data_IF_418391946951
#
_entry.id   IF_418391946951
#
_cell.length_a   1.000
_cell.length_b   1.000
_cell.length_c   1.000
_cell.angle_alpha   90.00
_cell.angle_beta   90.00
_cell.angle_gamma   90.00
#
_symmetry.space_group_name_H-M   'P 1'
#
loop_
_entity.id
_entity.type
_entity.pdbx_description
1 polymer ?
#
# COMPACT_ATOMS: atom_id res chain seq x y z
N UNK A 1 44.79 5.58 -59.27
CA UNK A 1 44.04 6.86 -57.88
C UNK A 1 43.04 6.35 -57.41
N UNK A 2 42.64 6.29 -56.11
CA UNK A 2 41.78 6.32 -55.26
C UNK A 2 40.00 6.49 -55.68
N UNK A 3 39.26 5.69 -55.13
CA UNK A 3 38.93 5.12 -53.65
C UNK A 3 37.71 4.34 -54.35
N UNK A 4 37.47 3.61 -53.07
CA UNK A 4 36.22 2.86 -52.36
C UNK A 4 34.69 3.01 -52.80
N UNK A 5 34.60 1.53 -52.89
CA UNK A 5 33.13 0.45 -52.30
C UNK A 5 31.97 1.12 -51.80
N UNK A 6 31.02 0.53 -51.90
CA UNK A 6 30.51 -0.59 -51.41
C UNK A 6 29.46 -1.38 -51.55
N UNK A 7 29.00 -2.60 -50.73
CA UNK A 7 28.00 -3.09 -50.69
C UNK A 7 27.35 -4.09 -51.39
N UNK A 8 27.56 -5.71 -50.93
CA UNK A 8 26.52 -6.77 -51.03
C UNK A 8 26.26 -7.55 -50.16
N UNK A 9 26.03 -7.64 -48.93
CA UNK A 9 24.74 -9.27 -48.30
C UNK A 9 26.19 -10.26 -47.76
N UNK A 10 25.85 -10.87 -46.56
CA UNK A 10 25.59 -11.91 -46.02
C UNK A 10 25.01 -12.04 -45.09
N UNK A 11 23.86 -12.94 -44.55
CA UNK A 11 23.93 -12.81 -43.37
C UNK A 11 23.98 -14.57 -42.78
N UNK A 12 24.62 -14.56 -41.55
CA UNK A 12 24.74 -15.96 -40.55
C UNK A 12 24.26 -15.64 -39.42
N UNK A 13 23.17 -16.79 -39.29
CA UNK A 13 22.86 -17.15 -37.70
C UNK A 13 23.55 -17.73 -36.85
N UNK A 14 23.98 -16.88 -35.34
CA UNK A 14 24.43 -17.50 -34.76
C UNK A 14 23.47 -17.93 -33.59
N UNK A 15 23.33 -19.31 -33.56
CA UNK A 15 22.43 -19.58 -31.91
C UNK A 15 23.27 -19.00 -30.82
N UNK A 16 22.79 -18.63 -29.98
CA UNK A 16 23.28 -18.64 -28.80
C UNK A 16 22.90 -19.72 -27.99
N UNK A 17 24.13 -20.21 -27.54
CA UNK A 17 24.27 -21.57 -26.83
C UNK A 17 24.67 -20.65 -25.41
N UNK A 18 23.41 -20.21 -24.80
CA UNK A 18 23.46 -20.19 -23.15
C UNK A 18 24.07 -21.56 -22.07
N UNK A 19 25.09 -21.74 -22.17
CA UNK A 19 25.22 -22.48 -21.05
C UNK A 19 24.08 -21.93 -19.55
N UNK A 20 23.79 -22.97 -19.29
CA UNK A 20 22.90 -23.18 -17.92
C UNK A 20 23.96 -22.86 -16.64
N UNK A 21 24.71 -21.45 -16.95
CA UNK A 21 25.40 -20.98 -15.43
C UNK A 21 24.45 -21.46 -13.96
N UNK A 22 24.74 -21.90 -13.55
CA UNK A 22 23.78 -22.13 -12.18
C UNK A 22 23.82 -20.79 -11.37
N UNK A 23 22.70 -20.24 -11.13
CA UNK A 23 22.48 -19.08 -10.21
C UNK A 23 23.68 -19.30 -9.27
N UNK A 24 24.08 -18.01 -8.91
CA UNK A 24 25.44 -17.71 -8.20
C UNK A 24 24.70 -17.98 -6.51
N UNK A 25 24.52 -19.16 -5.74
CA UNK A 25 24.02 -19.46 -4.95
C UNK A 25 24.09 -18.35 -3.62
N UNK A 26 22.78 -17.63 -3.78
CA UNK A 26 22.09 -16.27 -2.33
C UNK A 26 23.33 -15.96 -1.49
N UNK A 27 23.82 -15.49 -1.81
CA UNK A 27 24.81 -14.82 -0.84
C UNK A 27 23.89 -14.86 0.73
N UNK A 28 24.19 -15.27 1.79
CA UNK A 28 23.24 -15.30 2.86
C UNK A 28 23.13 -13.71 3.57
N UNK A 29 22.03 -13.65 3.74
CA UNK A 29 21.99 -12.06 4.15
C UNK A 29 22.74 -12.01 5.18
N UNK A 30 22.97 -10.20 5.09
CA UNK A 30 23.61 -9.70 6.32
C UNK A 30 22.75 -9.75 8.04
N UNK A 31 23.34 -10.36 8.72
CA UNK A 31 22.75 -11.14 9.95
C UNK A 31 23.37 -10.44 11.54
N UNK A 32 23.93 -9.65 11.26
CA UNK A 32 25.38 -9.07 12.47
C UNK A 32 25.83 -7.63 11.96
N UNK A 33 25.78 -6.80 12.57
CA UNK A 33 26.49 -5.87 12.39
C UNK A 33 27.67 -5.92 13.67
N UNK A 34 29.07 -6.00 13.43
CA UNK A 34 30.18 -6.27 14.11
C UNK A 34 30.58 -5.48 14.51
N UNK A 35 31.57 -5.02 15.86
CA UNK A 35 32.24 -3.92 16.28
C UNK A 35 33.85 -4.56 16.50
N UNK A 36 34.92 -4.01 16.28
CA UNK A 36 36.17 -4.44 16.36
C UNK A 36 36.53 -3.83 16.62
N UNK A 37 37.70 -3.93 17.81
CA UNK A 37 39.34 -3.08 17.96
C UNK A 37 39.48 -2.54 17.04
N UNK A 38 40.40 -1.40 16.63
CA UNK A 38 40.93 -1.58 15.31
C UNK A 38 42.29 -1.60 15.31
N UNK A 39 42.79 -2.57 16.01
CA UNK A 39 43.92 -3.28 16.10
C UNK A 39 43.45 -4.37 15.66
N UNK A 40 42.93 -5.33 16.07
CA UNK A 40 42.45 -6.71 15.44
C UNK A 40 41.20 -6.51 13.98
N UNK A 41 41.06 -5.41 14.02
CA UNK A 41 40.00 -5.51 12.16
C UNK A 41 40.80 -5.49 11.08
N UNK A 42 41.92 -5.48 11.04
CA UNK A 42 43.56 -5.53 10.13
C UNK A 42 44.21 -7.14 10.41
N UNK A 43 44.13 -7.67 11.91
CA UNK A 43 44.90 -8.81 11.90
C UNK A 43 44.65 -9.91 10.77
N UNK A 44 44.88 -10.56 10.11
CA UNK A 44 45.54 -11.53 9.45
C UNK A 44 44.63 -12.66 10.18
N UNK A 45 44.63 -12.69 11.26
CA UNK A 45 44.35 -14.07 11.96
C UNK A 45 43.40 -14.15 12.62
N UNK A 46 42.58 -12.82 12.81
CA UNK A 46 41.16 -12.46 12.48
C UNK A 46 40.64 -12.95 11.69
N UNK A 47 40.75 -12.54 10.67
CA UNK A 47 40.10 -12.67 9.42
C UNK A 47 40.13 -14.50 8.48
N UNK A 48 41.66 -14.75 9.02
CA UNK A 48 40.90 -16.19 8.63
C UNK A 48 40.62 -16.97 9.68
N UNK A 49 40.39 -16.52 10.74
CA UNK A 49 39.13 -17.31 12.12
C UNK A 49 37.88 -16.98 11.55
N UNK A 50 37.16 -15.89 11.07
CA UNK A 50 36.45 -16.04 10.66
C UNK A 50 35.42 -16.72 9.41
N UNK A 51 37.12 -16.62 8.68
CA UNK A 51 36.21 -17.76 7.10
C UNK A 51 36.01 -18.99 7.46
N UNK A 52 37.24 -19.69 8.28
CA UNK A 52 37.63 -20.68 9.28
C UNK A 52 36.17 -21.06 9.73
N UNK A 53 35.15 -20.40 10.49
CA UNK A 53 34.33 -20.14 11.12
C UNK A 53 32.40 -19.88 9.80
N UNK A 54 32.77 -19.79 8.96
CA UNK A 54 31.74 -19.22 8.14
C UNK A 54 30.92 -18.14 8.52
N UNK A 55 31.95 -16.95 8.88
CA UNK A 55 31.41 -16.14 9.15
C UNK A 55 32.14 -14.92 7.63
N UNK A 56 31.07 -14.42 7.42
CA UNK A 56 31.68 -13.00 5.94
C UNK A 56 31.08 -12.16 6.48
N UNK A 57 32.01 -11.22 5.94
CA UNK A 57 31.74 -9.56 6.27
C UNK A 57 31.78 -9.22 4.66
N UNK A 58 30.53 -8.59 4.79
CA UNK A 58 29.84 -7.90 3.48
C UNK A 58 29.97 -6.51 3.38
N UNK A 59 29.84 -5.78 4.62
CA UNK A 59 30.44 -4.39 4.30
C UNK A 59 31.21 -3.60 5.02
N UNK A 60 32.14 -3.28 5.08
CA UNK A 60 33.25 -2.64 5.58
C UNK A 60 33.13 -1.07 5.71
N UNK A 61 33.05 -0.76 7.02
CA UNK A 61 33.23 0.43 7.45
C UNK A 61 34.52 0.63 8.31
N UNK A 62 35.86 1.20 7.63
CA UNK A 62 36.99 0.99 8.80
C UNK A 62 36.95 2.72 9.95
N UNK A 63 37.54 2.45 11.04
CA UNK A 63 38.48 1.63 11.05
C UNK A 63 38.16 0.00 11.41
N UNK A 64 36.63 -0.03 12.17
CA UNK A 64 36.24 -0.66 13.76
C UNK A 64 34.68 -1.44 13.07
N UNK A 65 34.23 -1.63 12.23
CA UNK A 65 32.72 -1.67 11.67
C UNK A 65 32.71 -2.45 11.07
N UNK A 66 31.87 -3.46 11.15
CA UNK A 66 31.30 -4.53 10.02
C UNK A 66 30.23 -4.59 10.06
N UNK A 67 29.31 -5.14 9.12
CA UNK A 67 28.10 -5.81 8.72
C UNK A 67 28.21 -7.08 8.11
N UNK A 68 27.35 -8.28 8.06
CA UNK A 68 27.68 -9.30 7.57
C UNK A 68 26.98 -10.22 8.03
N UNK A 69 27.08 -11.20 7.58
CA UNK A 69 27.00 -12.64 8.01
C UNK A 69 27.51 -13.61 8.90
N UNK A 70 27.12 -13.42 10.64
CA UNK A 70 27.92 -14.39 11.40
C UNK A 70 27.17 -15.07 12.05
N UNK A 71 27.38 -16.45 12.43
CA UNK A 71 27.01 -18.08 13.04
C UNK A 71 26.79 -17.35 14.29
N UNK A 72 25.33 -17.75 14.96
CA UNK A 72 25.03 -17.28 16.66
C UNK A 72 26.12 -17.82 17.51
N UNK A 73 26.85 -19.29 16.95
CA UNK A 73 27.43 -19.78 17.84
C UNK A 73 28.60 -18.84 18.40
N UNK A 74 29.06 -17.88 17.66
CA UNK A 74 30.26 -17.39 17.77
C UNK A 74 30.41 -16.23 18.10
N UNK A 75 29.18 -15.62 18.59
CA UNK A 75 28.99 -14.09 19.35
C UNK A 75 29.84 -14.29 20.37
N UNK A 76 29.69 -14.70 21.57
CA UNK A 76 30.28 -15.22 22.70
C UNK A 76 32.22 -15.43 22.79
N UNK A 77 32.22 -16.20 21.44
CA UNK A 77 33.76 -16.75 21.13
C UNK A 77 34.44 -15.05 20.75
N UNK A 78 33.88 -14.39 19.77
CA UNK A 78 34.32 -13.20 19.25
C UNK A 78 34.75 -12.11 20.73
N UNK A 79 33.90 -12.20 21.34
CA UNK A 79 33.95 -10.84 22.22
C UNK A 79 34.64 -11.39 23.38
N UNK A 80 35.15 -13.13 23.79
CA UNK A 80 35.68 -12.84 24.43
C UNK A 80 38.02 -13.27 23.82
N UNK A 81 37.84 -13.66 22.71
CA UNK A 81 38.79 -13.68 21.94
C UNK A 81 39.54 -12.54 21.66
N UNK A 82 38.41 -11.57 20.86
CA UNK A 82 39.04 -10.87 19.88
C UNK A 82 38.79 -9.44 20.47
N UNK A 83 37.90 -9.47 21.64
CA UNK A 83 36.65 -8.22 22.07
C UNK A 83 35.97 -7.59 21.62
N UNK A 84 35.39 -8.12 20.45
CA UNK A 84 34.54 -7.72 19.28
C UNK A 84 32.74 -7.97 20.04
N UNK A 85 31.98 -6.84 19.42
CA UNK A 85 30.43 -6.95 19.55
C UNK A 85 29.88 -6.99 18.76
N UNK A 86 29.24 -7.85 18.83
CA UNK A 86 28.03 -8.51 17.95
C UNK A 86 26.61 -7.85 18.18
N UNK A 87 25.92 -7.19 17.48
CA UNK A 87 24.51 -6.47 17.34
C UNK A 87 23.72 -7.55 16.16
N UNK A 88 22.69 -8.05 16.71
CA UNK A 88 21.51 -8.47 15.86
C UNK A 88 20.44 -7.78 15.88
N UNK A 89 20.02 -6.63 17.04
CA UNK A 89 19.24 -5.46 16.49
C UNK A 89 19.53 -4.29 16.59
N UNK A 90 18.68 -3.56 16.48
CA UNK A 90 18.75 -2.67 16.31
C UNK A 90 19.66 -1.89 17.49
N UNK A 91 20.88 -0.85 17.26
CA UNK A 91 21.00 -0.35 18.29
C UNK A 91 20.74 1.40 18.60
N UNK A 92 20.02 1.16 19.53
CA UNK A 92 19.50 2.24 20.13
C UNK A 92 20.59 3.33 20.73
N UNK A 93 21.83 3.00 21.22
CA UNK A 93 22.69 3.94 21.40
C UNK A 93 23.45 4.31 20.79
N UNK A 94 23.17 4.43 19.38
CA UNK A 94 23.89 4.67 17.87
C UNK A 94 25.11 6.20 18.37
N UNK A 95 24.97 7.02 19.40
CA UNK A 95 25.44 8.19 19.49
C UNK A 95 27.07 7.83 20.21
N UNK A 96 27.14 6.67 20.89
CA UNK A 96 28.26 5.44 21.74
C UNK A 96 29.40 5.43 20.46
N UNK A 97 28.94 5.24 19.32
CA UNK A 97 29.57 4.66 17.70
C UNK A 97 30.26 5.88 17.31
N UNK A 98 29.95 6.93 17.64
CA UNK A 98 30.78 8.64 17.55
C UNK A 98 32.59 8.15 18.15
N UNK A 99 32.69 7.65 18.95
CA UNK A 99 34.25 7.37 19.34
C UNK A 99 34.59 6.62 18.46
N UNK A 100 33.87 5.76 17.39
CA UNK A 100 34.68 5.00 16.14
C UNK A 100 34.85 5.53 15.28
N UNK A 101 34.35 6.91 14.77
CA UNK A 101 33.81 7.79 13.75
C UNK A 101 33.07 8.30 12.75
N UNK A 102 33.46 8.58 11.95
CA UNK A 102 31.84 8.92 11.04
C UNK A 102 31.37 7.69 10.63
N UNK A 103 32.35 6.90 9.91
CA UNK A 103 32.02 5.98 9.28
C UNK A 103 31.45 5.05 9.85
N UNK A 104 31.68 4.58 11.27
CA UNK A 104 30.74 4.01 12.30
C UNK A 104 29.43 4.32 12.47
N UNK A 105 28.71 5.50 12.80
CA UNK A 105 27.90 5.69 12.87
C UNK A 105 27.25 5.85 11.40
N UNK A 106 27.25 6.37 10.25
CA UNK A 106 27.19 5.15 9.19
C UNK A 106 26.75 4.34 8.86
N UNK A 107 27.77 3.16 9.61
CA UNK A 107 27.41 1.82 9.48
C UNK A 107 25.79 1.56 10.24
N UNK A 108 26.28 2.06 11.67
CA UNK A 108 25.21 1.77 12.62
C UNK A 108 23.55 2.14 12.55
N UNK A 109 23.51 3.58 11.33
CA UNK A 109 22.19 4.36 10.70
C UNK A 109 22.21 3.10 9.96
N UNK A 110 22.78 2.61 8.45
CA UNK A 110 22.52 1.75 7.67
C UNK A 110 22.19 0.49 8.43
N UNK A 111 22.55 -0.16 9.60
CA UNK A 111 22.03 -1.37 10.27
C UNK A 111 20.49 -1.25 10.73
N UNK A 112 20.56 -0.38 11.55
CA UNK A 112 19.39 0.24 11.85
C UNK A 112 18.08 0.25 11.10
N UNK A 113 18.40 0.98 9.94
CA UNK A 113 17.15 0.69 8.94
C UNK A 113 16.45 -0.52 8.29
N UNK A 114 17.56 -1.16 9.04
CA UNK A 114 16.56 -2.85 8.44
C UNK A 114 15.64 -3.36 9.80
N UNK A 115 15.23 -2.68 11.05
CA UNK A 115 14.55 -2.92 11.61
C UNK A 115 13.43 -1.57 11.68
N UNK A 116 12.07 -2.21 12.21
CA UNK A 116 10.76 -1.75 12.18
C UNK A 116 11.41 -0.92 12.65
N UNK A 117 11.27 0.57 12.42
CA UNK A 117 11.00 2.15 12.83
C UNK A 117 9.63 1.69 13.87
N UNK A 118 9.52 2.02 15.31
CA UNK A 118 8.00 2.23 15.71
C UNK A 118 7.72 3.51 14.69
N UNK A 119 7.11 3.92 13.72
CA UNK A 119 6.66 5.09 13.03
C UNK A 119 6.10 6.09 14.59
N UNK A 120 6.99 7.20 14.92
CA UNK A 120 6.47 8.39 15.60
C UNK A 120 5.11 8.00 15.53
N UNK A 121 4.73 8.01 17.03
CA UNK A 121 3.57 7.75 17.32
C UNK A 121 2.90 9.25 17.92
N UNK A 122 3.90 10.05 17.03
CA UNK A 122 2.95 11.84 17.27
C UNK A 122 1.88 11.27 17.55
N UNK A 123 0.89 12.07 18.19
CA UNK A 123 -0.48 12.35 18.66
C UNK A 123 -1.05 12.76 17.33
N UNK A 124 -1.77 11.88 16.39
CA UNK A 124 -1.93 12.59 15.10
C UNK A 124 -3.08 13.72 14.95
N UNK A 125 -2.63 14.75 15.01
CA UNK A 125 -3.27 16.17 15.62
C UNK A 125 -3.97 16.61 14.12
N UNK A 126 -5.10 15.94 13.66
CA UNK A 126 -5.63 16.01 12.77
C UNK A 126 -6.52 17.24 12.49
N UNK A 127 -6.47 18.29 11.70
CA UNK A 127 -7.12 19.52 11.62
C UNK A 127 -8.39 18.77 10.54
N UNK A 128 -9.29 18.07 11.11
CA UNK A 128 -10.39 17.03 10.09
C UNK A 128 -11.56 18.47 10.00
N UNK A 129 -11.53 19.24 8.45
CA UNK A 129 -12.35 19.79 8.42
C UNK A 129 -13.56 18.92 7.94
N UNK A 130 -14.67 18.97 8.02
CA UNK A 130 -16.31 18.86 7.28
C UNK A 130 -16.48 19.76 6.51
N UNK A 131 -16.62 19.60 5.21
CA UNK A 131 -16.38 20.79 4.06
C UNK A 131 -17.98 20.19 3.09
N UNK A 132 -18.70 21.09 2.67
CA UNK A 132 -19.28 20.91 1.82
C UNK A 132 -18.49 20.84 0.65
N UNK A 133 -18.64 19.55 -0.69
CA UNK A 133 -18.10 19.16 -1.45
C UNK A 133 -19.48 19.22 -3.04
N UNK A 134 -19.42 20.52 -3.58
CA UNK A 134 -20.14 20.65 -4.43
C UNK A 134 -21.69 20.92 -3.97
N UNK A 135 -22.47 20.80 -5.01
CA UNK A 135 -24.22 21.11 -4.49
C UNK A 135 -24.53 20.20 -3.29
N UNK A 136 -24.01 19.28 -3.41
CA UNK A 136 -24.56 18.57 -1.98
C UNK A 136 -23.72 16.94 -1.54
N UNK A 137 -22.64 17.13 -1.80
CA UNK A 137 -21.21 15.92 -1.17
C UNK A 137 -20.87 16.65 -0.25
N UNK A 138 -20.60 16.00 0.94
CA UNK A 138 -19.86 16.27 1.89
C UNK A 138 -18.24 15.56 1.87
N UNK A 139 -17.17 16.30 2.13
CA UNK A 139 -16.05 16.19 2.15
C UNK A 139 -15.18 16.25 3.51
N UNK A 140 -15.09 14.81 3.98
CA UNK A 140 -14.07 14.13 5.08
C UNK A 140 -12.67 14.56 4.85
N UNK A 141 -11.90 15.46 5.54
CA UNK A 141 -10.39 15.63 5.13
C UNK A 141 -9.23 15.90 6.31
N UNK A 142 -8.78 14.94 6.26
CA UNK A 142 -7.40 15.13 7.34
C UNK A 142 -6.22 15.14 6.34
N UNK A 143 -5.46 16.20 7.65
CA UNK A 143 -3.75 16.45 7.04
C UNK A 143 -2.89 14.98 6.91
N UNK A 144 -1.91 15.21 5.66
CA UNK A 144 -1.55 13.89 5.36
C UNK A 144 -0.25 13.54 6.12
N UNK A 145 -0.41 12.32 6.20
CA UNK A 145 0.94 11.54 7.02
C UNK A 145 2.15 11.23 6.76
N UNK A 146 3.62 11.54 6.97
CA UNK A 146 4.18 11.25 6.38
C UNK A 146 4.76 9.68 6.23
N UNK A 147 4.95 9.61 5.18
CA UNK A 147 5.11 7.96 5.18
C UNK A 147 3.82 7.00 4.68
N UNK A 148 2.93 7.97 4.92
CA UNK A 148 1.08 7.04 4.93
C UNK A 148 1.47 6.88 3.29
N UNK A 149 1.27 5.69 3.07
CA UNK A 149 0.40 5.09 1.32
C UNK A 149 -0.88 4.91 1.50
N UNK A 150 -1.58 5.02 2.44
CA UNK A 150 -3.08 4.82 2.44
C UNK A 150 -3.75 5.20 3.66
N UNK A 151 -4.93 4.91 3.88
CA UNK A 151 -5.91 5.07 5.30
C UNK A 151 -6.69 4.53 5.53
N UNK A 152 -7.03 3.80 6.30
CA UNK A 152 -8.31 3.34 6.47
C UNK A 152 -9.29 4.23 7.67
N UNK A 153 -10.16 4.26 7.21
CA UNK A 153 -11.45 5.56 7.22
C UNK A 153 -12.10 4.19 7.83
N UNK A 154 -13.01 4.86 9.31
CA UNK A 154 -14.15 3.96 9.65
C UNK A 154 -14.91 5.46 9.87
N UNK A 155 -16.39 4.74 9.52
CA UNK A 155 -17.78 5.95 10.05
C UNK A 155 -18.36 5.11 11.08
N UNK A 156 -19.01 5.33 12.03
CA UNK A 156 -19.88 4.54 12.90
C UNK A 156 -21.35 5.15 13.56
N UNK A 157 -21.92 4.80 13.74
CA UNK A 157 -23.37 5.32 14.28
C UNK A 157 -22.93 5.72 16.31
N UNK A 158 -21.94 4.72 16.41
CA UNK A 158 -21.59 5.11 17.93
C UNK A 158 -20.24 5.71 17.90
N UNK A 159 -20.43 6.35 19.21
CA UNK A 159 -18.89 7.41 19.42
C UNK A 159 -18.29 6.21 19.81
N UNK A 160 -18.29 4.71 20.32
CA UNK A 160 -17.42 4.12 20.82
C UNK A 160 -16.92 3.29 19.51
N UNK A 161 -17.25 3.55 18.29
CA UNK A 161 -16.97 2.53 17.06
C UNK A 161 -17.46 1.12 17.14
N UNK A 162 -18.49 0.88 18.57
CA UNK A 162 -18.96 -0.42 18.74
C UNK A 162 -19.82 -0.70 17.67
N UNK A 163 -20.22 -0.11 16.54
CA UNK A 163 -21.24 -0.13 15.21
C UNK A 163 -21.25 0.26 14.08
N UNK A 164 -19.56 0.26 13.86
CA UNK A 164 -19.28 -0.01 12.73
C UNK A 164 -20.64 0.37 11.37
N UNK A 165 -20.59 1.35 10.90
CA UNK A 165 -21.64 1.75 9.53
C UNK A 165 -20.94 1.42 8.02
N UNK A 166 -19.64 2.12 8.12
CA UNK A 166 -18.83 1.96 7.19
C UNK A 166 -17.20 1.90 7.47
N UNK A 167 -16.53 1.16 6.75
CA UNK A 167 -15.17 0.79 6.84
C UNK A 167 -14.02 0.84 5.94
N UNK A 168 -13.52 1.80 5.08
CA UNK A 168 -13.06 1.33 3.89
C UNK A 168 -11.56 1.73 3.65
N UNK A 169 -10.74 1.15 2.66
CA UNK A 169 -9.52 2.39 2.48
C UNK A 169 -9.44 2.82 1.36
N UNK A 170 -8.21 3.71 1.42
CA UNK A 170 -8.63 5.23 0.83
C UNK A 170 -7.24 5.67 0.64
N UNK A 171 -6.41 5.81 -0.39
CA UNK A 171 -4.79 6.46 -0.77
C UNK A 171 -4.97 7.74 -0.79
N UNK A 172 -5.79 8.74 -0.85
CA UNK A 172 -5.81 9.86 -0.53
C UNK A 172 -6.21 10.29 0.75
N UNK A 173 -5.71 11.58 1.48
CA UNK A 173 -6.15 12.08 2.59
C UNK A 173 -7.48 12.87 2.72
N UNK A 174 -8.44 12.74 1.72
CA UNK A 174 -9.93 13.12 2.03
C UNK A 174 -10.80 11.65 1.44
N UNK A 175 -12.14 12.10 1.95
CA UNK A 175 -13.14 11.11 1.77
C UNK A 175 -14.52 11.87 1.28
N UNK A 176 -15.04 11.64 0.21
CA UNK A 176 -16.34 12.05 -0.39
C UNK A 176 -17.55 11.08 -0.32
N UNK A 177 -18.54 11.91 0.50
CA UNK A 177 -19.88 11.16 0.71
C UNK A 177 -21.28 11.88 0.53
N UNK A 178 -22.26 11.61 0.01
CA UNK A 178 -23.28 11.86 -0.56
C UNK A 178 -24.13 11.97 0.80
N UNK A 179 -24.69 12.92 1.70
CA UNK A 179 -25.33 12.82 3.24
C UNK A 179 -26.61 11.99 2.32
N UNK A 180 -27.32 12.25 0.98
CA UNK A 180 -28.65 11.74 0.51
C UNK A 180 -28.84 9.96 0.27
N UNK A 181 -27.44 10.04 0.26
CA UNK A 181 -27.09 8.29 1.10
C UNK A 181 -27.12 7.80 2.32
N UNK A 182 -27.05 8.24 3.02
CA UNK A 182 -27.42 7.88 4.44
C UNK A 182 -28.45 8.32 4.90
N UNK A 183 -28.80 7.36 6.22
CA UNK A 183 -30.15 7.38 7.07
C UNK A 183 -29.57 9.07 7.71
N UNK A 184 -30.75 10.08 8.37
CA UNK A 184 -30.72 11.03 8.93
C UNK A 184 -30.04 10.39 10.73
N UNK A 185 -29.24 11.26 11.20
CA UNK A 185 -28.73 11.36 13.01
C UNK A 185 -26.93 11.75 12.44
N UNK A 186 -26.31 11.64 13.65
CA UNK A 186 -25.09 11.62 14.24
C UNK A 186 -24.25 10.89 13.84
N UNK A 187 -23.04 10.89 12.88
CA UNK A 187 -21.98 9.87 12.33
C UNK A 187 -20.87 10.56 13.26
N UNK A 188 -20.47 9.55 13.36
CA UNK A 188 -18.67 9.45 14.16
C UNK A 188 -17.86 8.93 12.82
N UNK A 189 -16.78 9.59 13.06
CA UNK A 189 -16.01 9.14 12.13
C UNK A 189 -13.93 9.30 12.95
N UNK A 190 -13.43 8.25 12.17
CA UNK A 190 -11.54 8.49 12.35
C UNK A 190 -11.20 7.27 10.97
N UNK A 191 -9.83 8.04 11.50
CA UNK A 191 -8.62 7.31 10.38
C UNK A 191 -7.76 6.84 10.77
N UNK A 192 -6.99 6.05 10.30
CA UNK A 192 -5.69 5.06 10.70
C UNK A 192 -5.00 5.30 9.83
N UNK A 193 -3.90 5.69 9.69
CA UNK A 193 -2.72 5.97 8.47
C UNK A 193 -1.95 4.26 8.43
N UNK A 194 -2.06 3.95 7.23
CA UNK A 194 -1.51 2.49 6.72
C UNK A 194 -0.08 3.02 6.03
N UNK A 195 1.12 2.95 6.74
CA UNK A 195 2.58 3.18 6.25
C UNK A 195 3.27 2.14 5.83
N UNK A 196 4.53 2.08 4.82
CA UNK A 196 5.11 1.53 4.43
C UNK A 196 6.86 1.72 5.39
N UNK A 197 7.25 0.37 5.96
CA UNK A 197 8.19 0.44 6.98
C UNK A 197 9.46 -0.01 5.89
N UNK A 198 10.38 0.42 6.49
CA UNK A 198 11.97 0.43 5.66
C UNK A 198 11.40 -1.25 5.68
N UNK A 199 11.52 -2.06 6.15
CA UNK A 199 11.21 -3.47 5.87
C UNK A 199 10.70 -3.98 4.69
N UNK A 200 9.67 -3.11 3.98
CA UNK A 200 8.54 -3.70 2.78
C UNK A 200 7.18 -4.24 3.40
N UNK A 201 7.23 -3.73 4.99
CA UNK A 201 6.13 -4.48 5.79
C UNK A 201 4.66 -3.13 5.91
N UNK A 202 3.90 -3.33 5.46
CA UNK A 202 2.98 -2.47 5.70
C UNK A 202 2.23 -2.77 7.42
N UNK A 203 2.26 -0.89 7.60
CA UNK A 203 1.51 -1.17 9.71
C UNK A 203 0.87 -0.38 9.57
N UNK A 204 -0.73 -0.26 10.32
CA UNK A 204 -1.51 0.67 10.44
C UNK A 204 -1.29 1.31 12.09
N UNK A 205 -1.55 2.40 11.92
CA UNK A 205 -1.19 3.31 12.99
C UNK A 205 -2.23 3.28 13.60
N UNK A 206 -2.50 3.73 15.04
CA UNK A 206 -3.74 4.09 16.06
C UNK A 206 -4.65 4.89 15.02
N UNK A 207 -6.01 4.42 15.62
CA UNK A 207 -6.69 5.35 15.05
C UNK A 207 -6.81 6.78 15.64
N UNK A 208 -6.84 7.78 14.88
CA UNK A 208 -7.18 9.21 15.13
C UNK A 208 -8.22 9.31 16.80
N UNK A 209 -8.53 10.35 17.22
CA UNK A 209 -9.53 10.98 18.21
C UNK A 209 -10.97 10.74 17.10
N UNK A 210 -12.05 10.67 17.58
CA UNK A 210 -13.63 10.29 16.53
C UNK A 210 -14.15 11.94 16.32
N UNK A 211 -13.99 12.19 14.87
CA UNK A 211 -14.92 13.23 14.66
C UNK A 211 -16.57 13.14 14.52
N UNK A 212 -17.79 14.19 14.89
CA UNK A 212 -18.68 13.51 14.33
C UNK A 212 -19.40 14.58 13.03
N UNK A 213 -20.11 14.41 12.32
CA UNK A 213 -21.26 15.50 11.51
C UNK A 213 -22.67 14.38 11.44
N UNK A 214 -23.37 15.79 11.11
CA UNK A 214 -25.09 15.29 11.53
C UNK A 214 -25.45 15.41 9.72
N UNK A 215 -25.95 14.45 9.37
CA UNK A 215 -27.34 14.11 8.44
C UNK A 215 -28.67 14.42 8.93
N UNK A 216 -28.89 15.59 8.18
CA UNK A 216 -30.29 15.29 7.85
C UNK A 216 -31.24 15.74 6.46
N UNK A 217 -31.65 14.82 5.99
CA UNK A 217 -31.92 15.05 4.79
C UNK A 217 -33.66 15.82 5.23
N UNK A 218 -33.86 16.37 4.01
CA UNK A 218 -35.91 17.29 3.88
C UNK A 218 -36.41 16.07 3.93
N UNK A 219 -37.64 15.99 5.00
CA UNK A 219 -38.72 15.53 5.31
C UNK A 219 -39.91 16.10 3.87
N UNK A 220 -40.17 14.82 2.88
CA UNK A 220 -41.27 15.40 2.15
C UNK A 220 -41.37 14.58 0.54
N UNK A 221 -42.05 13.46 0.69
CA UNK A 221 -42.36 12.33 0.02
C UNK A 221 -42.87 10.83 0.59
N UNK A 222 -44.03 9.99 0.23
CA UNK A 222 -43.81 9.15 0.74
C UNK A 222 -42.56 8.14 -0.07
N UNK A 223 -42.26 7.19 0.58
CA UNK A 223 -40.92 6.30 0.43
C UNK A 223 -41.93 5.41 -0.54
N UNK A 224 -41.00 5.65 -1.69
CA UNK A 224 -41.44 5.00 -3.18
C UNK A 224 -39.97 4.14 -2.73
N UNK A 225 -39.71 2.25 -2.53
CA UNK A 225 -39.06 1.90 -2.54
C UNK A 225 -38.42 1.34 -4.39
N UNK A 226 -37.37 2.39 -4.57
CA UNK A 226 -36.98 2.78 -5.98
C UNK A 226 -35.77 1.40 -5.90
N UNK A 227 -36.26 -0.09 -6.62
CA UNK A 227 -35.40 -0.83 -7.01
C UNK A 227 -34.19 -0.66 -7.93
N UNK A 228 -33.24 -0.96 -7.87
CA UNK A 228 -31.73 -1.02 -8.50
C UNK A 228 -32.27 -1.46 -9.76
N UNK A 229 -32.11 -0.93 -10.97
CA UNK A 229 -32.03 -2.28 -12.33
C UNK A 229 -31.30 -3.80 -11.88
N UNK A 230 -32.43 -4.37 -12.51
CA UNK A 230 -32.08 -5.83 -12.87
C UNK A 230 -30.25 -5.69 -13.62
N UNK A 231 -29.27 -6.04 -13.21
CA UNK A 231 -28.23 -6.10 -13.68
C UNK A 231 -27.06 -7.19 -13.04
N UNK A 232 -26.93 -8.42 -13.99
CA UNK A 232 -25.91 -9.23 -13.49
C UNK A 232 -24.66 -9.47 -13.62
N UNK A 233 -24.27 -8.39 -14.36
CA UNK A 233 -22.82 -8.36 -15.00
C UNK A 233 -22.35 -7.00 -14.98
N UNK A 234 -21.08 -6.31 -14.41
CA UNK A 234 -20.66 -5.15 -14.86
C UNK A 234 -19.40 -5.34 -15.55
N UNK A 235 -19.20 -4.65 -16.59
CA UNK A 235 -17.74 -4.74 -16.96
C UNK A 235 -16.88 -4.14 -16.35
N UNK A 236 -15.53 -4.80 -16.53
CA UNK A 236 -14.02 -3.79 -15.98
C UNK A 236 -13.64 -3.33 -17.52
N UNK A 237 -13.79 -2.07 -17.41
CA UNK A 237 -13.24 -1.33 -18.32
C UNK A 237 -12.07 -0.17 -18.04
N UNK A 238 -10.59 -0.62 -18.72
CA UNK A 238 -9.61 0.36 -18.46
C UNK A 238 -9.59 0.67 -16.96
N UNK A 239 -9.88 -0.02 -16.23
CA UNK A 239 -9.69 0.28 -14.68
C UNK A 239 -11.09 0.55 -13.75
N UNK A 240 -11.86 0.71 -14.79
CA UNK A 240 -13.30 1.39 -14.25
C UNK A 240 -14.49 -0.02 -14.48
N UNK A 241 -15.25 0.66 -13.18
CA UNK A 241 -16.64 -0.35 -13.07
C UNK A 241 -17.63 0.14 -13.77
N UNK A 242 -18.57 -0.32 -14.34
CA UNK A 242 -19.84 0.66 -14.89
C UNK A 242 -20.96 -0.02 -14.43
N UNK A 243 -22.33 0.56 -14.19
CA UNK A 243 -23.39 0.03 -13.67
C UNK A 243 -24.44 0.60 -14.38
N UNK A 244 -25.76 0.72 -14.78
CA UNK A 244 -27.20 0.73 -15.01
C UNK A 244 -27.97 1.29 -13.70
N UNK A 245 -28.71 2.36 -14.08
CA UNK A 245 -29.23 3.09 -12.59
C UNK A 245 -30.40 3.15 -13.11
N UNK A 246 -31.35 3.88 -12.40
CA UNK A 246 -32.69 4.25 -12.07
C UNK A 246 -32.59 5.21 -12.59
N UNK A 247 -33.91 5.83 -13.21
CA UNK A 247 -33.97 7.17 -13.98
C UNK A 247 -34.30 8.00 -12.85
N UNK A 248 -33.20 8.99 -12.92
CA UNK A 248 -32.91 10.29 -11.99
C UNK A 248 -32.07 10.03 -10.48
N UNK A 249 -31.67 8.66 -10.68
CA UNK A 249 -30.71 8.83 -9.59
C UNK A 249 -29.44 9.36 -10.33
N UNK A 250 -28.79 10.28 -9.03
CA UNK A 250 -28.07 11.47 -9.21
C UNK A 250 -26.23 11.26 -8.44
N UNK A 251 -26.85 10.12 -7.29
CA UNK A 251 -25.79 9.91 -6.21
C UNK A 251 -25.59 8.60 -5.58
N UNK A 252 -24.51 7.96 -6.01
CA UNK A 252 -24.64 6.53 -5.86
C UNK A 252 -23.36 5.92 -4.70
N UNK A 253 -23.58 5.17 -3.91
CA UNK A 253 -22.82 4.28 -3.11
C UNK A 253 -22.49 3.01 -3.51
N UNK A 254 -21.19 2.71 -3.60
CA UNK A 254 -21.09 1.92 -4.38
C UNK A 254 -20.19 0.71 -3.36
N UNK A 255 -20.41 -0.85 -2.92
CA UNK A 255 -19.56 -1.33 -2.45
C UNK A 255 -18.96 -2.46 -3.47
N UNK A 256 -17.64 -3.05 -3.06
CA UNK A 256 -16.92 -4.19 -3.66
C UNK A 256 -16.66 -4.78 -2.92
N UNK A 257 -16.94 -6.13 -3.31
CA UNK A 257 -16.76 -7.22 -2.11
C UNK A 257 -16.38 -8.65 -3.19
N UNK A 258 -15.13 -9.68 -2.18
CA UNK A 258 -15.38 -10.98 -3.34
C UNK A 258 -16.19 -11.59 -2.86
N UNK A 259 -17.28 -11.73 -1.85
CA UNK A 259 -18.17 -12.51 -1.60
C UNK A 259 -19.34 -11.54 -1.75
N UNK A 260 -20.70 -12.01 -2.68
CA UNK A 260 -22.24 -11.69 -3.05
C UNK A 260 -22.95 -11.29 -1.87
N UNK A 261 -22.59 -11.79 -0.63
CA UNK A 261 -23.42 -11.14 0.70
C UNK A 261 -23.34 -9.53 1.08
N UNK A 262 -21.57 -9.59 0.39
CA UNK A 262 -20.84 -8.33 1.33
C UNK A 262 -20.78 -7.95 2.61
N UNK A 263 -20.38 -8.69 3.93
CA UNK A 263 -20.96 -8.94 4.87
C UNK A 263 -19.08 -7.86 4.98
N UNK A 264 -18.26 -8.46 4.13
CA UNK A 264 -16.92 -7.46 4.58
C UNK A 264 -16.40 -6.66 3.10
N UNK A 265 -16.73 -6.04 2.84
CA UNK A 265 -16.81 -4.91 1.75
C UNK A 265 -15.05 -4.47 1.32
N UNK A 266 -14.61 -5.43 0.20
CA UNK A 266 -13.39 -4.19 0.28
C UNK A 266 -13.15 -2.78 0.04
N UNK A 267 -14.22 -2.61 -0.59
CA UNK A 267 -14.52 -1.02 -0.47
C UNK A 267 -15.99 -0.65 -0.34
N UNK A 268 -16.13 0.49 0.01
CA UNK A 268 -17.68 1.14 0.33
C UNK A 268 -17.54 2.58 -0.16
N UNK A 269 -17.72 3.24 -1.54
CA UNK A 269 -17.19 4.21 -2.11
C UNK A 269 -18.68 5.11 -2.40
N UNK A 270 -18.13 6.63 -2.52
CA UNK A 270 -19.55 7.52 -3.01
C UNK A 270 -18.97 8.02 -4.44
N UNK A 271 -19.55 8.25 -5.25
CA UNK A 271 -19.77 9.11 -7.07
C UNK A 271 -21.42 9.80 -7.32
N UNK A 272 -20.75 10.69 -7.84
CA UNK A 272 -22.24 11.13 -8.51
C UNK A 272 -21.95 10.67 -10.21
N UNK A 273 -21.11 9.88 -10.27
CA UNK A 273 -21.30 9.48 -12.21
C UNK A 273 -21.34 7.38 -11.73
N UNK A 274 -22.08 7.40 -13.47
CA UNK A 274 -22.62 5.56 -13.26
C UNK A 274 -21.48 4.81 -13.64
N UNK A 275 -19.88 5.40 -13.21
CA UNK A 275 -18.79 4.79 -13.32
C UNK A 275 -18.07 5.33 -12.16
N UNK A 276 -16.94 4.06 -11.85
CA UNK A 276 -16.13 3.97 -10.56
C UNK A 276 -14.66 3.52 -11.17
N UNK A 277 -13.89 4.58 -11.17
CA UNK A 277 -12.35 4.51 -11.24
C UNK A 277 -11.77 4.18 -10.06
N UNK A 278 -11.12 2.64 -10.47
CA UNK A 278 -10.30 1.62 -8.79
C UNK A 278 -9.07 2.28 -8.81
N UNK A 279 -8.39 2.84 -9.82
CA UNK A 279 -7.14 3.26 -9.52
C UNK A 279 -6.67 4.54 -8.47
N UNK A 280 -7.40 3.96 -7.09
CA UNK A 280 -7.26 5.18 -5.75
C UNK A 280 -7.25 4.86 -4.56
N UNK A 281 -8.16 3.01 -5.20
CA UNK A 281 -8.07 2.03 -3.85
C UNK A 281 -6.83 1.16 -3.68
N UNK A 282 -6.70 1.46 -2.19
CA UNK A 282 -5.71 0.23 -1.66
C UNK A 282 -5.96 -0.96 -2.14
N UNK A 283 -7.04 -1.08 -2.34
CA UNK A 283 -7.37 -2.58 -2.74
C UNK A 283 -7.54 -3.32 -4.59
N UNK A 284 -7.06 -4.42 -4.74
CA UNK A 284 -7.33 -5.25 -5.96
C UNK A 284 -8.07 -5.15 -6.45
N UNK A 285 -8.89 -4.60 -7.40
CA UNK A 285 -10.48 -5.10 -7.88
C UNK A 285 -10.27 -5.92 -9.24
N UNK A 286 -10.75 -6.84 -9.58
CA UNK A 286 -10.58 -7.96 -10.51
C UNK A 286 -11.91 -8.49 -11.09
N UNK A 287 -11.81 -9.26 -12.35
CA UNK A 287 -13.35 -10.28 -12.37
C UNK A 287 -13.20 -11.01 -11.62
N UNK A 288 -14.41 -11.75 -11.46
CA UNK A 288 -15.37 -12.46 -10.59
C UNK A 288 -15.71 -12.48 -9.29
N UNK A 289 -15.04 -11.12 -8.61
CA UNK A 289 -15.25 -10.51 -7.47
C UNK A 289 -17.07 -9.52 -8.20
N UNK A 290 -17.71 -9.29 -6.51
CA UNK A 290 -18.79 -8.60 -6.74
C UNK A 290 -19.04 -7.35 -6.71
N UNK A 291 -20.06 -6.83 -6.96
CA UNK A 291 -20.47 -4.65 -7.08
C UNK A 291 -21.60 -5.04 -6.21
N UNK A 292 -22.51 -3.97 -5.36
CA UNK A 292 -23.67 -3.98 -5.55
C UNK A 292 -23.27 -2.38 -5.13
N UNK A 293 -24.78 -1.64 -5.95
CA UNK A 293 -24.49 0.03 -5.11
C UNK A 293 -26.23 -0.04 -5.21
N UNK A 294 -26.39 1.48 -4.45
CA UNK A 294 -27.55 2.38 -3.97
C UNK A 294 -27.64 3.13 -4.72
N UNK A 295 -28.39 3.64 -5.31
CA UNK A 295 -28.88 5.24 -5.88
C UNK A 295 -29.45 6.45 -4.91
N UNK A 296 -29.08 7.49 -5.12
CA UNK A 296 -30.13 8.69 -4.67
C UNK A 296 -30.28 9.74 -5.97
N UNK A 297 -31.57 10.16 -5.52
CA UNK A 297 -31.99 10.89 -6.07
C UNK A 297 -31.58 13.15 -5.73
N UNK A 298 -30.68 12.86 -4.60
CA UNK A 298 -30.04 13.79 -3.92
C UNK A 298 -30.74 13.87 -2.64
N UNK A 299 -32.21 13.46 -2.53
CA UNK A 299 -33.10 13.76 -1.45
C UNK A 299 -32.79 12.37 -0.69
N UNK A 300 -33.21 11.25 -1.21
CA UNK A 300 -33.01 10.11 -0.25
C UNK A 300 -32.47 9.01 -1.37
N UNK A 301 -32.25 7.96 -0.16
CA UNK A 301 -31.46 6.80 -1.10
C UNK A 301 -32.81 5.62 -1.14
N UNK A 302 -32.39 5.26 -2.81
CA UNK A 302 -32.99 4.02 -3.02
C UNK A 302 -32.68 2.52 -2.38
N UNK A 303 -32.63 1.49 -2.98
CA UNK A 303 -32.69 0.62 -2.34
C UNK A 303 -31.52 -0.49 -3.04
N UNK A 304 -30.35 -1.04 -2.29
CA UNK A 304 -29.14 -1.86 -2.86
C UNK A 304 -29.41 -2.63 -4.14
N UNK A 305 -28.84 -2.64 -5.01
CA UNK A 305 -29.17 -3.83 -6.15
C UNK A 305 -28.44 -5.14 -5.38
N UNK A 306 -29.60 -6.11 -5.93
CA UNK A 306 -28.79 -7.25 -6.38
C UNK A 306 -27.24 -7.39 -6.43
N UNK A 307 -26.61 -8.10 -6.00
CA UNK A 307 -25.23 -8.74 -6.26
C UNK A 307 -24.87 -8.49 -7.41
N UNK A 308 -23.86 -7.63 -8.15
CA UNK A 308 -23.31 -8.48 -9.49
C UNK A 308 -22.32 -8.42 -9.40
N UNK A 309 -21.45 -9.44 -10.72
CA UNK A 309 -20.70 -10.12 -10.64
C UNK A 309 -19.65 -9.24 -11.60
N UNK A 310 -18.40 -8.54 -11.27
CA UNK A 310 -17.55 -8.20 -12.27
C UNK A 310 -16.42 -9.27 -13.03
N UNK A 311 -17.29 -8.74 -14.85
CA UNK A 311 -17.10 -8.92 -15.94
C UNK A 311 -15.75 -8.89 -16.70
N UNK A 312 -14.58 -9.10 -17.34
CA UNK A 312 -13.71 -8.66 -18.18
C UNK A 312 -14.84 -7.69 -19.07
N UNK A 313 -14.01 -6.49 -19.59
CA UNK A 313 -14.14 -5.55 -19.76
C UNK A 313 -14.32 -6.01 -21.63
N UNK A 314 -15.21 -5.53 -22.29
CA UNK A 314 -15.13 -5.97 -23.91
C UNK A 314 -13.80 -5.22 -24.22
N UNK A 315 -12.86 -5.96 -25.12
CA UNK A 315 -11.71 -5.67 -25.63
C UNK A 315 -11.99 -4.98 -27.57
N UNK A 316 -12.35 -4.03 -27.22
CA UNK A 316 -12.95 -3.64 -27.97
C UNK A 316 -12.23 -4.43 -29.96
N UNK A 317 -13.15 -5.07 -30.45
CA UNK A 317 -12.20 -5.66 -31.78
C UNK A 317 -12.21 -4.76 -32.51
N UNK A 318 -11.60 -4.30 -33.05
CA UNK A 318 -11.40 -3.63 -34.31
C UNK A 318 -11.84 -4.10 -35.57
N UNK A 319 -12.65 -3.84 -35.66
CA UNK A 319 -13.59 -4.55 -36.99
C UNK A 319 -12.36 -3.33 -38.20
N UNK A 320 -11.67 -4.29 -38.42
CA UNK A 320 -11.26 -4.24 -39.79
C UNK A 320 -12.58 -4.18 -40.65
N UNK A 321 -12.86 -2.82 -41.34
CA UNK A 321 -13.41 -2.74 -42.31
C UNK A 321 -12.94 -3.18 -43.65
N UNK A 322 -12.93 -4.58 -43.95
CA UNK A 322 -12.17 -4.61 -45.54
C UNK A 322 -12.66 -3.90 -46.52
N UNK A 323 -12.17 -3.46 -47.35
CA UNK A 323 -12.83 -2.53 -48.28
C UNK A 323 -12.76 -3.92 -49.22
N UNK A 324 -13.67 -3.99 -49.90
CA UNK A 324 -13.74 -4.65 -51.05
C UNK A 324 -12.89 -3.61 -52.02
N UNK A 325 -12.56 -4.67 -52.98
CA UNK A 325 -12.32 -4.04 -54.01
C UNK A 325 -12.65 -4.20 -55.26
#
# INVERSE_FOLDING_TARGET
MKIRIPLLFAAALAASSFLNSPAPAAEAPANALLVVPSETAFDRKFQDYLEKKGAKLLESHPPSVFVGHIPQDLDQELEKKYGAKVYRQKVDDWASFARYGENAVFAVNAWNKRFVEDPPVAPLVVSNRVQKAGRRGLRLAWNDVMKATSYRLQISRAEDFSKIFLETGIGDNQYLLYPSLLEDGIYYWRVAPVVLLNTGKYWEMPYTSAYSFAVSNPAGGAAVSRPAPAQAKAPLNKGAVTWQHAPGDRYFRLQLSNTADFEAPLADVFTDTCAYRLSGLPVAVAPGQYLRFMGSDGRRAGDWSAPIEIVPGATGARRKKGRAR
#
